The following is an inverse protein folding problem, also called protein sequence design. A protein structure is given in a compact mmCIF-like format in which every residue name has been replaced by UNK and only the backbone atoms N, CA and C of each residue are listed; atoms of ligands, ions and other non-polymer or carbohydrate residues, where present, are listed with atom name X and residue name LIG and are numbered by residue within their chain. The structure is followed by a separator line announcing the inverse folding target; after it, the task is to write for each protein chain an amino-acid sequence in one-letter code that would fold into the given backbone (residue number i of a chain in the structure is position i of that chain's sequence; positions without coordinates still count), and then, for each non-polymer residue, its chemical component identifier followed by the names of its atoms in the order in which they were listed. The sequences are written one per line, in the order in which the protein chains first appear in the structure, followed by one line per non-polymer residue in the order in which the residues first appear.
data_IF_272735410576
#
_entry.id   IF_272735410576
#
_cell.length_a   1.000
_cell.length_b   1.000
_cell.length_c   1.000
_cell.angle_alpha   90.00
_cell.angle_beta   90.00
_cell.angle_gamma   90.00
#
_symmetry.space_group_name_H-M   'P 1'
#
loop_
_entity.id
_entity.type
_entity.pdbx_description
1 polymer ?
#
# COMPACT_ATOMS: atom_id res chain seq x y z
N UNK A 1 -28.75 -4.40 -2.97
CA UNK A 1 -27.15 -4.97 -3.02
C UNK A 1 -26.61 -4.97 -3.98
N UNK A 2 -25.22 -4.09 -4.54
CA UNK A 2 -24.92 -3.36 -5.60
C UNK A 2 -25.46 -2.37 -6.01
N UNK A 3 -24.95 -1.57 -5.81
CA UNK A 3 -25.22 -0.11 -6.33
C UNK A 3 -23.76 0.88 -6.23
N UNK A 4 -22.74 -0.23 -6.64
CA UNK A 4 -21.65 1.01 -7.11
C UNK A 4 -21.89 2.24 -7.30
N UNK A 5 -20.64 3.08 -6.68
CA UNK A 5 -19.74 4.26 -6.71
C UNK A 5 -18.68 3.99 -7.35
N UNK A 6 -18.96 3.64 -8.72
CA UNK A 6 -18.15 3.77 -9.60
C UNK A 6 -18.87 4.66 -10.94
N UNK A 7 -17.80 5.53 -11.04
CA UNK A 7 -18.25 6.32 -12.69
C UNK A 7 -19.80 7.21 -12.75
N UNK A 8 -19.16 8.10 -12.45
CA UNK A 8 -19.79 9.52 -12.99
C UNK A 8 -20.66 10.37 -12.43
N UNK A 9 -20.34 11.69 -11.77
CA UNK A 9 -21.06 12.74 -11.24
C UNK A 9 -20.51 13.93 -12.06
N UNK A 10 -21.66 14.48 -12.35
CA UNK A 10 -21.72 15.30 -13.80
C UNK A 10 -21.86 16.89 -13.20
N UNK A 11 -20.98 17.58 -14.34
CA UNK A 11 -20.79 18.82 -13.87
C UNK A 11 -22.16 20.24 -13.54
N UNK A 12 -22.21 20.81 -12.05
CA UNK A 12 -22.36 21.95 -12.31
C UNK A 12 -23.69 22.06 -11.60
N UNK A 13 -24.14 22.88 -10.93
CA UNK A 13 -23.80 24.54 -10.83
C UNK A 13 -23.50 25.48 -9.15
N UNK A 14 -22.92 26.57 -9.28
CA UNK A 14 -22.46 27.51 -8.90
C UNK A 14 -23.90 27.40 -7.48
N UNK A 15 -23.80 26.84 -6.31
CA UNK A 15 -24.46 28.10 -5.28
C UNK A 15 -23.38 28.51 -3.98
N UNK A 16 -23.30 30.01 -4.23
CA UNK A 16 -22.45 30.92 -3.15
C UNK A 16 -23.15 30.51 -1.84
N UNK A 17 -22.37 29.64 -1.18
CA UNK A 17 -22.52 29.40 0.43
C UNK A 17 -21.21 28.67 0.72
N UNK A 18 -20.23 29.24 1.42
CA UNK A 18 -18.93 28.72 1.61
C UNK A 18 -19.39 27.42 2.66
N UNK A 19 -19.45 26.55 2.36
CA UNK A 19 -18.61 24.94 3.32
C UNK A 19 -17.88 24.30 2.54
N UNK A 20 -16.72 24.42 2.23
CA UNK A 20 -15.51 23.30 1.67
C UNK A 20 -16.59 22.09 2.06
N UNK A 21 -17.16 20.91 1.09
CA UNK A 21 -17.11 20.13 0.76
C UNK A 21 -16.27 18.76 1.21
N UNK A 22 -16.43 17.59 1.96
CA UNK A 22 -15.57 17.22 3.46
C UNK A 22 -14.92 16.06 1.83
N UNK A 23 -13.26 17.27 2.07
CA UNK A 23 -12.44 16.19 1.00
C UNK A 23 -11.95 15.24 1.40
N UNK A 24 -12.72 14.20 0.23
CA UNK A 24 -12.66 12.79 0.99
C UNK A 24 -11.36 12.29 0.98
N UNK A 25 -11.49 11.90 2.43
CA UNK A 25 -10.50 11.28 3.69
C UNK A 25 -10.03 10.45 3.23
N UNK A 26 -8.30 10.12 2.84
CA UNK A 26 -7.76 8.65 2.69
C UNK A 26 -8.41 7.83 3.77
N UNK A 27 -9.32 7.07 3.39
CA UNK A 27 -9.98 5.75 3.68
C UNK A 27 -9.08 4.49 3.26
N UNK A 28 -8.33 3.64 3.97
CA UNK A 28 -7.86 2.49 3.63
C UNK A 28 -8.78 1.33 3.69
N UNK A 29 -8.82 1.30 2.15
CA UNK A 29 -9.58 -0.47 2.03
C UNK A 29 -8.24 -1.20 2.43
N UNK A 30 -9.08 -2.46 3.49
CA UNK A 30 -8.22 -3.12 3.65
C UNK A 30 -8.64 -4.39 2.76
N UNK A 31 -7.70 -5.09 1.89
CA UNK A 31 -7.25 -6.22 0.84
C UNK A 31 -7.20 -7.21 1.98
N UNK A 32 -8.17 -7.97 1.98
CA UNK A 32 -7.95 -9.51 2.41
C UNK A 32 -6.64 -9.93 1.81
N UNK A 33 -6.53 -11.24 3.20
CA UNK A 33 -5.15 -11.81 3.07
C UNK A 33 -3.56 -11.19 1.93
N UNK A 34 -3.29 -9.94 2.36
CA UNK A 34 -2.35 -8.99 1.71
C UNK A 34 -0.70 -10.06 2.11
N UNK A 35 -0.77 -10.52 3.09
CA UNK A 35 0.32 -11.43 3.37
C UNK A 35 0.88 -12.63 2.61
N UNK A 36 0.24 -13.00 2.28
CA UNK A 36 0.10 -14.25 1.08
C UNK A 36 0.91 -13.82 -0.20
N UNK A 37 0.79 -12.38 -0.54
CA UNK A 37 1.51 -12.23 -1.77
C UNK A 37 3.01 -11.65 -1.62
N UNK A 38 3.61 -12.18 -0.39
CA UNK A 38 5.41 -11.78 -0.46
C UNK A 38 5.71 -13.85 -0.37
N UNK A 39 4.80 -14.19 -0.81
CA UNK A 39 5.82 -15.77 -0.66
C UNK A 39 5.27 -16.45 -1.68
N UNK A 40 6.29 -17.17 -2.51
CA UNK A 40 5.88 -18.06 -3.18
C UNK A 40 6.42 -19.40 -2.84
N UNK A 41 5.20 -20.69 -3.60
CA UNK A 41 5.50 -22.06 -2.95
C UNK A 41 5.45 -22.66 -3.56
N UNK A 42 6.70 -23.31 -3.95
CA UNK A 42 6.92 -24.53 -5.04
C UNK A 42 6.84 -25.68 -4.99
N UNK A 43 6.17 -26.46 -5.99
CA UNK A 43 5.76 -27.97 -5.72
C UNK A 43 6.42 -29.30 -4.68
N UNK A 44 7.80 -28.60 -4.98
CA UNK A 44 8.17 -29.45 -3.85
C UNK A 44 8.54 -29.10 -2.14
N UNK A 45 7.73 -28.45 -1.83
CA UNK A 45 7.31 -27.42 -0.60
C UNK A 45 8.20 -26.39 -0.54
N UNK A 46 9.52 -25.77 -1.03
CA UNK A 46 10.36 -24.73 -0.96
C UNK A 46 9.32 -23.52 -0.53
N UNK A 47 9.95 -22.50 0.09
CA UNK A 47 9.16 -21.23 0.57
C UNK A 47 10.13 -20.23 -0.24
N UNK A 48 10.04 -19.54 -0.88
CA UNK A 48 10.55 -18.30 -1.60
C UNK A 48 9.65 -16.86 -0.67
N UNK A 49 10.90 -16.09 -0.28
CA UNK A 49 10.57 -14.81 0.41
C UNK A 49 10.48 -13.77 -1.22
N UNK A 50 9.94 -13.34 -1.11
CA UNK A 50 9.85 -11.75 -2.52
C UNK A 50 10.40 -10.79 -2.03
N UNK A 51 10.35 -10.30 -1.00
CA UNK A 51 11.04 -8.81 -0.44
C UNK A 51 11.91 -9.08 0.71
N UNK A 52 12.95 -8.12 0.84
CA UNK A 52 13.33 -7.62 1.47
C UNK A 52 13.24 -7.86 3.11
N UNK A 53 13.77 -8.35 4.08
CA UNK A 53 13.36 -7.89 5.48
C UNK A 53 14.05 -7.04 6.08
N UNK A 54 13.75 -6.10 6.79
CA UNK A 54 14.12 -4.79 7.27
C UNK A 54 15.76 -5.38 8.23
N UNK A 55 16.63 -4.59 8.23
CA UNK A 55 17.64 -4.82 8.65
C UNK A 55 18.08 -4.25 10.41
N UNK A 56 16.88 -3.69 10.34
CA UNK A 56 17.06 -2.89 12.01
C UNK A 56 16.69 -3.90 12.93
N UNK A 57 17.22 -4.15 14.04
CA UNK A 57 17.16 -5.21 15.14
C UNK A 57 15.66 -4.73 15.37
N UNK A 58 14.81 -3.85 15.49
CA UNK A 58 13.34 -3.50 16.38
C UNK A 58 12.28 -4.43 15.35
N UNK A 59 12.82 -4.57 14.25
CA UNK A 59 11.78 -4.48 13.02
C UNK A 59 12.04 -6.39 12.48
N UNK A 60 13.10 -7.44 12.93
CA UNK A 60 12.55 -8.73 13.08
C UNK A 60 12.16 -8.80 12.07
N UNK A 61 12.75 -10.67 11.42
CA UNK A 61 12.35 -11.85 10.67
C UNK A 61 10.92 -11.96 10.83
N UNK A 62 10.18 -10.74 9.71
CA UNK A 62 8.90 -10.29 9.48
C UNK A 62 8.41 -9.47 9.17
N UNK A 63 8.97 -8.37 9.16
CA UNK A 63 8.44 -7.01 8.78
C UNK A 63 9.36 -7.00 6.90
N UNK A 64 8.56 -7.18 5.96
CA UNK A 64 8.99 -7.29 4.54
C UNK A 64 8.98 -5.58 4.41
N UNK A 65 10.49 -4.91 3.57
CA UNK A 65 10.24 -3.61 3.58
C UNK A 65 9.14 -3.82 2.15
N UNK A 66 8.54 -2.50 1.73
CA UNK A 66 7.54 -2.34 0.70
C UNK A 66 8.57 -1.60 -0.30
N UNK A 67 9.09 -2.74 -1.74
CA UNK A 67 9.40 -2.36 -2.53
C UNK A 67 8.76 -1.26 -3.56
N UNK A 68 8.85 -0.12 -4.48
CA UNK A 68 8.46 1.22 -4.65
C UNK A 68 9.44 1.22 -5.70
N UNK A 69 9.00 1.83 -6.73
CA UNK A 69 10.20 1.47 -7.92
C UNK A 69 11.39 2.78 -7.93
N UNK A 70 11.23 3.46 -6.81
CA UNK A 70 12.14 4.70 -6.43
C UNK A 70 13.15 4.40 -5.20
N UNK A 71 12.16 3.61 -3.91
CA UNK A 71 12.96 3.27 -3.03
C UNK A 71 12.11 2.02 -2.40
N UNK A 72 12.61 1.67 -0.92
CA UNK A 72 12.67 0.54 -0.28
C UNK A 72 12.03 1.49 0.86
N UNK A 73 10.95 0.98 1.45
CA UNK A 73 10.47 1.63 2.35
C UNK A 73 9.67 0.23 3.74
N UNK A 74 10.27 0.52 4.70
CA UNK A 74 9.97 -0.06 6.17
C UNK A 74 8.55 0.59 6.72
N UNK A 75 7.55 -0.36 6.77
CA UNK A 75 6.23 0.39 7.02
C UNK A 75 6.18 0.88 9.03
N UNK A 76 7.20 -0.37 9.40
CA UNK A 76 7.21 -0.55 10.98
C UNK A 76 8.25 0.72 11.41
N UNK A 77 9.47 0.93 11.16
CA UNK A 77 11.08 1.53 11.25
C UNK A 77 10.84 2.79 10.57
N UNK A 78 9.47 2.85 9.68
CA UNK A 78 10.69 4.00 9.08
C UNK A 78 11.46 4.57 7.99
N UNK A 79 12.35 3.75 7.76
CA UNK A 79 13.24 3.48 7.77
C UNK A 79 13.10 3.59 5.95
N UNK A 80 13.58 4.58 5.26
CA UNK A 80 13.61 4.38 3.37
C UNK A 80 15.15 4.44 2.82
N UNK A 81 15.49 3.12 1.96
CA UNK A 81 16.33 3.38 1.45
C UNK A 81 16.46 3.66 0.21
N UNK A 82 16.60 4.76 -0.92
CA UNK A 82 16.98 5.03 -2.11
C UNK A 82 17.49 4.24 -2.99
N UNK A 83 17.37 4.13 -4.09
CA UNK A 83 17.98 3.42 -5.45
C UNK A 83 18.63 4.47 -5.97
N UNK A 84 20.01 5.12 -6.34
CA UNK A 84 20.87 5.33 -6.87
C UNK A 84 20.97 4.50 -8.34
N UNK A 85 20.26 5.45 -9.85
CA UNK A 85 19.96 4.55 -10.77
C UNK A 85 21.28 4.67 -11.28
N UNK A 86 21.87 3.65 -11.35
CA UNK A 86 23.46 4.03 -11.94
C UNK A 86 23.25 3.81 -13.74
#
# INVERSE_FOLDING_TARGET
METLCFSGVPAAPADGKGRLEPICSHRRKKTKLAVLKYYKVDKDGGIERLRRECPADTCGAGVFMAAMADRQYCGRCHLTYVFDKQ
#
